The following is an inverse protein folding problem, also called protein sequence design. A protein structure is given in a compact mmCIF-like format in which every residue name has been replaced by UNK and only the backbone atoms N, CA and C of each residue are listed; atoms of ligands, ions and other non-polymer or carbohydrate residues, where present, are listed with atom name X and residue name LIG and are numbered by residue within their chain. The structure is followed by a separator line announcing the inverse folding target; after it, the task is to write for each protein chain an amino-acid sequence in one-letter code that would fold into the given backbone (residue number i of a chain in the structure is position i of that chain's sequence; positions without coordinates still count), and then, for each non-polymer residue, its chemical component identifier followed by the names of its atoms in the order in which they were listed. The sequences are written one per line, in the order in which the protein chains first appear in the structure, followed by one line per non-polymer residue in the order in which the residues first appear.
data_IF_649019116830
#
_entry.id   IF_649019116830
#
_cell.length_a   1.000
_cell.length_b   1.000
_cell.length_c   1.000
_cell.angle_alpha   90.00
_cell.angle_beta   90.00
_cell.angle_gamma   90.00
#
_symmetry.space_group_name_H-M   'P 1'
#
loop_
_entity.id
_entity.type
_entity.pdbx_description
1 polymer ?
#
# COMPACT_ATOMS: atom_id res chain seq x y z
N UNK A 1 23.33 60.66 -0.51
CA UNK A 1 22.98 58.93 0.21
C UNK A 1 21.72 58.87 -0.90
N UNK A 2 21.93 58.44 -2.11
CA UNK A 2 20.85 57.68 -2.78
C UNK A 2 20.81 56.44 -2.86
N UNK A 3 19.21 56.10 -2.31
CA UNK A 3 18.23 54.81 -1.77
C UNK A 3 17.98 54.66 -3.14
N UNK A 4 18.58 52.95 -4.20
CA UNK A 4 18.41 52.53 -5.70
C UNK A 4 16.98 51.60 -4.80
N UNK A 5 16.30 52.03 -5.34
CA UNK A 5 14.52 50.85 -5.20
C UNK A 5 15.45 49.45 -6.51
N UNK A 6 15.11 48.47 -5.59
CA UNK A 6 15.43 47.84 -6.45
C UNK A 6 13.51 47.49 -7.42
N UNK A 7 14.03 47.58 -9.14
CA UNK A 7 12.48 47.36 -9.39
C UNK A 7 12.76 45.49 -9.69
N UNK A 8 11.62 44.99 -8.93
CA UNK A 8 11.28 43.56 -8.73
C UNK A 8 9.91 43.56 -10.12
N UNK A 9 9.81 44.32 -10.92
CA UNK A 9 8.96 44.35 -11.68
C UNK A 9 9.19 43.80 -13.22
N UNK A 10 10.56 42.71 -13.52
CA UNK A 10 10.76 42.02 -14.67
C UNK A 10 10.80 40.55 -14.52
N UNK A 11 10.36 39.86 -13.40
CA UNK A 11 10.09 38.85 -13.75
C UNK A 11 9.13 38.26 -14.91
N UNK A 12 10.24 38.04 -16.20
CA UNK A 12 9.15 38.08 -17.16
C UNK A 12 8.45 36.44 -17.24
N UNK A 13 6.89 37.01 -17.42
CA UNK A 13 5.97 35.61 -17.76
C UNK A 13 6.95 34.94 -18.51
N UNK A 14 7.04 33.68 -18.52
CA UNK A 14 7.13 32.82 -19.47
C UNK A 14 5.94 33.16 -20.84
N UNK A 15 6.45 32.91 -22.28
CA UNK A 15 5.50 33.09 -23.18
C UNK A 15 4.78 31.61 -22.79
N UNK A 16 3.36 32.20 -22.75
CA UNK A 16 2.27 30.61 -23.35
C UNK A 16 3.29 29.85 -24.45
N UNK A 17 3.32 28.97 -24.79
CA UNK A 17 3.16 28.09 -26.01
C UNK A 17 2.34 28.49 -26.85
N UNK A 18 2.82 28.47 -28.16
CA UNK A 18 1.51 28.55 -29.05
C UNK A 18 1.05 27.53 -29.57
N UNK A 19 -0.43 28.27 -29.09
CA UNK A 19 -2.02 26.83 -28.92
C UNK A 19 -2.23 26.99 -30.74
N UNK A 20 -1.40 27.46 -31.19
CA UNK A 20 -1.60 27.22 -33.02
C UNK A 20 -1.93 26.20 -33.70
N UNK A 21 -1.71 24.82 -33.49
CA UNK A 21 -2.16 23.29 -33.96
C UNK A 21 -3.07 22.26 -33.07
N UNK A 22 -3.60 22.79 -32.16
CA UNK A 22 -4.39 22.06 -31.47
C UNK A 22 -5.80 22.12 -32.07
N UNK A 23 -5.84 20.50 -32.26
CA UNK A 23 -7.43 20.09 -32.72
C UNK A 23 -8.60 21.03 -31.34
N UNK A 24 -9.68 21.57 -32.07
CA UNK A 24 -10.47 21.81 -31.02
C UNK A 24 -11.09 20.75 -30.08
N UNK A 25 -10.98 19.45 -30.26
CA UNK A 25 -11.16 18.68 -29.22
C UNK A 25 -10.13 19.11 -28.03
N UNK A 26 -8.66 19.11 -28.73
CA UNK A 26 -7.82 19.04 -27.67
C UNK A 26 -7.62 20.10 -26.90
N UNK A 27 -8.45 21.34 -27.71
CA UNK A 27 -8.25 22.96 -26.71
C UNK A 27 -9.03 22.77 -25.51
N UNK A 28 -10.26 21.84 -25.56
CA UNK A 28 -11.82 21.99 -24.93
C UNK A 28 -11.06 20.77 -23.80
N UNK A 29 -10.41 19.60 -24.45
CA UNK A 29 -10.01 18.54 -22.89
C UNK A 29 -8.88 19.69 -21.87
N UNK A 30 -8.37 20.43 -22.47
CA UNK A 30 -7.27 21.35 -22.05
C UNK A 30 -7.83 22.42 -21.16
N UNK A 31 -9.20 22.96 -21.57
CA UNK A 31 -9.80 24.07 -20.85
C UNK A 31 -10.47 23.14 -19.52
N UNK A 32 -10.88 21.84 -19.93
CA UNK A 32 -11.71 21.15 -18.64
C UNK A 32 -11.06 20.89 -17.84
N UNK A 33 -9.33 20.28 -18.21
CA UNK A 33 -8.50 19.72 -17.20
C UNK A 33 -8.22 20.82 -16.55
N UNK A 34 -7.85 22.08 -16.96
CA UNK A 34 -7.71 22.97 -16.07
C UNK A 34 -9.18 23.87 -15.11
N UNK A 35 -10.13 23.39 -15.79
CA UNK A 35 -11.30 23.80 -14.85
C UNK A 35 -11.65 23.29 -13.74
N UNK A 36 -10.99 21.64 -13.74
CA UNK A 36 -11.24 20.73 -12.87
C UNK A 36 -10.42 21.01 -11.75
N UNK A 37 -8.80 21.62 -11.45
CA UNK A 37 -7.83 21.85 -11.08
C UNK A 37 -8.42 22.82 -10.75
N UNK A 38 -9.04 23.86 -10.94
CA UNK A 38 -9.74 24.89 -10.52
C UNK A 38 -10.26 24.97 -9.30
N UNK A 39 -11.53 24.07 -9.92
CA UNK A 39 -12.61 23.82 -8.69
C UNK A 39 -12.41 23.04 -8.00
N UNK A 40 -11.81 21.67 -8.09
CA UNK A 40 -10.96 21.30 -6.69
C UNK A 40 -10.56 22.16 -5.66
N UNK A 41 -9.60 23.12 -6.31
CA UNK A 41 -9.32 23.52 -5.24
C UNK A 41 -10.28 24.84 -4.82
N UNK A 42 -10.80 25.27 -4.82
CA UNK A 42 -11.87 26.12 -4.63
C UNK A 42 -12.93 25.54 -4.05
N UNK A 43 -13.29 23.97 -4.39
CA UNK A 43 -14.03 23.37 -3.31
C UNK A 43 -12.96 22.94 -1.63
N UNK A 44 -11.83 22.40 -1.97
CA UNK A 44 -10.85 22.65 -0.93
C UNK A 44 -11.18 23.86 -0.11
N UNK A 45 -10.98 25.01 -0.65
CA UNK A 45 -10.90 26.31 -0.04
C UNK A 45 -12.39 26.62 0.94
N UNK A 46 -13.58 26.21 0.23
CA UNK A 46 -14.73 26.78 0.85
C UNK A 46 -14.63 25.47 1.57
N UNK A 47 -14.37 24.18 1.91
CA UNK A 47 -14.94 23.45 2.71
C UNK A 47 -13.82 22.44 3.18
N UNK A 48 -12.65 23.69 3.74
CA UNK A 48 -11.51 23.33 4.83
C UNK A 48 -12.01 21.67 5.67
N UNK A 49 -11.02 21.04 5.69
CA UNK A 49 -11.23 19.99 6.66
C UNK A 49 -11.04 19.75 8.00
N UNK A 50 -12.00 19.15 8.49
CA UNK A 50 -11.74 19.42 10.01
C UNK A 50 -10.91 18.19 10.42
N UNK A 51 -9.52 18.84 11.22
CA UNK A 51 -8.68 17.81 11.58
C UNK A 51 -9.38 16.96 13.05
N UNK A 52 -10.15 17.59 13.97
CA UNK A 52 -10.13 17.11 14.78
C UNK A 52 -11.05 15.69 14.39
N UNK A 53 -12.36 16.13 13.90
CA UNK A 53 -13.24 15.12 13.07
C UNK A 53 -12.53 13.96 12.44
N UNK A 54 -11.17 14.31 11.42
CA UNK A 54 -10.36 13.20 10.92
C UNK A 54 -9.94 12.44 11.89
N UNK A 55 -8.97 12.96 13.10
CA UNK A 55 -8.57 12.10 14.04
C UNK A 55 -9.58 11.16 14.99
N UNK A 56 -11.21 11.75 15.46
CA UNK A 56 -11.69 10.65 15.78
C UNK A 56 -12.26 9.93 14.27
N UNK A 57 -12.75 9.95 13.44
CA UNK A 57 -12.82 9.28 12.61
C UNK A 57 -11.77 7.99 11.90
N UNK A 58 -10.67 8.46 12.20
CA UNK A 58 -9.22 7.59 11.90
C UNK A 58 -9.67 6.62 13.01
N UNK A 59 -9.53 7.51 14.04
CA UNK A 59 -9.13 6.19 15.40
C UNK A 59 -10.76 5.52 15.80
N UNK A 60 -11.86 5.76 15.48
CA UNK A 60 -12.96 4.53 14.92
C UNK A 60 -12.72 3.37 13.97
N UNK A 61 -12.10 4.14 12.77
CA UNK A 61 -11.90 3.27 11.79
C UNK A 61 -10.89 2.46 11.91
N UNK A 62 -9.67 2.42 12.67
CA UNK A 62 -8.69 1.85 12.84
C UNK A 62 -8.71 1.09 14.02
N UNK A 63 -9.76 1.14 14.94
CA UNK A 63 -10.36 0.36 16.02
C UNK A 63 -11.17 -0.91 15.15
N UNK A 64 -11.07 -0.47 14.64
CA UNK A 64 -12.19 -2.11 14.04
C UNK A 64 -11.16 -3.19 13.57
N UNK A 65 -11.56 -4.12 14.11
CA UNK A 65 -10.67 -5.14 13.61
C UNK A 65 -10.95 -5.34 11.72
N UNK A 66 -11.94 -5.34 11.48
CA UNK A 66 -12.13 -4.88 10.05
C UNK A 66 -10.86 -4.50 9.37
N UNK A 67 -10.62 -3.19 9.68
CA UNK A 67 -9.60 -2.68 8.77
C UNK A 67 -8.32 -3.16 10.12
N UNK A 68 -8.02 -3.32 10.86
CA UNK A 68 -7.13 -3.21 11.81
C UNK A 68 -6.31 -4.56 10.75
N UNK A 69 -6.91 -5.58 10.57
CA UNK A 69 -6.81 -7.27 10.12
C UNK A 69 -6.04 -6.99 8.67
N UNK A 70 -6.36 -5.92 8.04
CA UNK A 70 -5.88 -5.50 6.52
C UNK A 70 -4.68 -3.91 6.31
N UNK A 71 -4.22 -3.44 7.67
CA UNK A 71 -3.95 -2.51 7.70
C UNK A 71 -2.39 -2.38 7.33
N UNK A 72 -2.01 -4.12 7.61
CA UNK A 72 -0.31 -4.19 7.60
C UNK A 72 -0.04 -5.34 6.36
N UNK A 73 0.96 -5.09 5.73
CA UNK A 73 1.90 -6.38 4.97
C UNK A 73 3.33 -6.79 5.63
N UNK A 74 3.61 -7.84 5.14
CA UNK A 74 4.89 -8.40 5.79
C UNK A 74 5.50 -8.57 4.43
N UNK A 75 6.85 -7.93 4.68
CA UNK A 75 7.89 -8.26 3.92
C UNK A 75 8.64 -9.23 4.53
N UNK A 76 9.59 -10.30 3.81
CA UNK A 76 10.70 -11.34 4.35
C UNK A 76 11.75 -10.16 5.05
N UNK A 77 12.53 -10.32 5.70
CA UNK A 77 13.50 -9.80 6.36
C UNK A 77 13.71 -8.54 6.17
N UNK A 78 12.31 -7.77 5.64
CA UNK A 78 12.53 -6.19 5.88
C UNK A 78 11.01 -5.64 6.86
N UNK A 79 10.53 -6.39 7.85
CA UNK A 79 9.32 -6.14 8.81
C UNK A 79 8.29 -5.78 7.96
N UNK A 80 7.30 -5.29 8.37
CA UNK A 80 5.89 -4.35 8.26
C UNK A 80 5.78 -3.45 8.16
N UNK A 81 4.95 -3.48 7.03
CA UNK A 81 4.53 -1.84 6.27
C UNK A 81 3.04 -1.51 5.79
N UNK A 82 2.69 -0.39 5.84
CA UNK A 82 1.18 -0.14 5.59
C UNK A 82 0.42 -0.67 4.21
N UNK A 83 -0.36 -1.09 4.18
CA UNK A 83 -1.11 -1.50 2.99
C UNK A 83 -1.60 -0.21 2.25
N UNK A 84 -2.09 -0.64 0.39
CA UNK A 84 -2.66 0.44 0.33
C UNK A 84 -4.30 0.81 0.74
N UNK A 85 -4.63 -0.63 1.49
CA UNK A 85 -6.25 -0.52 1.80
C UNK A 85 -5.97 0.64 3.28
N UNK A 86 -5.16 0.70 3.99
CA UNK A 86 -4.85 1.83 5.10
C UNK A 86 -4.34 3.02 4.18
N UNK A 87 -3.74 2.92 3.60
CA UNK A 87 -3.57 4.15 2.71
C UNK A 87 -4.60 4.96 2.11
N UNK A 88 -5.30 4.21 1.39
CA UNK A 88 -6.43 4.73 0.38
C UNK A 88 -7.60 5.38 1.67
N UNK A 89 -7.53 4.37 2.53
CA UNK A 89 -8.66 4.86 3.78
C UNK A 89 -8.15 5.93 5.11
N UNK A 90 -7.17 6.17 4.88
CA UNK A 90 -6.45 7.78 5.77
C UNK A 90 -6.57 8.47 4.62
N UNK A 91 -6.54 8.21 3.48
CA UNK A 91 -6.65 9.58 2.69
C UNK A 91 -8.20 9.66 2.19
N UNK A 92 -9.46 9.14 2.56
CA UNK A 92 -10.43 9.64 2.78
C UNK A 92 -10.87 10.45 3.84
N UNK A 93 -10.58 9.52 4.68
CA UNK A 93 -10.64 10.26 6.18
C UNK A 93 -10.09 11.74 6.26
N UNK A 94 -8.91 11.97 5.89
CA UNK A 94 -8.03 12.86 5.45
C UNK A 94 -9.08 14.10 4.68
N UNK A 95 -9.47 14.01 3.65
CA UNK A 95 -10.26 14.90 3.28
C UNK A 95 -9.43 15.80 2.25
N UNK A 96 -10.26 16.20 0.75
CA UNK A 96 -9.52 16.90 0.07
C UNK A 96 -8.08 16.45 -0.38
N UNK A 97 -8.07 15.17 -0.84
CA UNK A 97 -6.45 14.53 -1.33
C UNK A 97 -7.24 13.77 -2.60
N UNK A 98 -7.10 13.82 -3.57
CA UNK A 98 -6.88 13.27 -5.03
C UNK A 98 -5.89 12.42 -4.98
N UNK A 99 -5.92 11.07 -5.32
CA UNK A 99 -5.07 10.34 -5.86
C UNK A 99 -5.52 9.41 -6.98
N UNK A 100 -4.74 9.33 -8.30
CA UNK A 100 -5.00 8.32 -9.39
C UNK A 100 -3.44 7.47 -9.34
N UNK A 101 -3.64 6.56 -10.54
CA UNK A 101 -3.08 5.57 -11.05
C UNK A 101 -3.35 5.39 -12.31
N UNK A 102 -2.49 6.10 -13.23
CA UNK A 102 -2.51 6.07 -14.79
C UNK A 102 -2.00 5.38 -16.00
N UNK A 103 -2.53 4.72 -16.31
CA UNK A 103 -1.41 4.25 -17.86
C UNK A 103 -0.82 5.32 -19.25
N UNK A 104 0.25 5.57 -19.00
CA UNK A 104 0.30 6.77 -20.29
C UNK A 104 0.96 6.38 -21.70
N UNK A 105 1.25 5.52 -21.39
CA UNK A 105 1.76 4.46 -23.13
C UNK A 105 2.03 3.21 -22.62
N UNK A 106 1.05 2.34 -23.50
CA UNK A 106 1.63 1.15 -23.51
C UNK A 106 1.91 0.56 -24.41
N UNK A 107 3.09 -0.16 -24.53
CA UNK A 107 3.67 -0.93 -25.69
C UNK A 107 3.78 -2.25 -25.85
N UNK A 108 2.52 -3.03 -26.37
CA UNK A 108 2.66 -4.79 -26.57
C UNK A 108 4.19 -5.25 -26.94
N UNK A 109 4.28 -4.42 -28.21
CA UNK A 109 5.67 -5.22 -29.33
C UNK A 109 6.83 -5.37 -27.79
N UNK A 110 7.53 -4.07 -27.10
CA UNK A 110 8.47 -4.01 -25.85
C UNK A 110 7.99 -4.92 -24.69
N UNK A 111 6.56 -5.08 -24.55
CA UNK A 111 5.75 -5.79 -23.86
C UNK A 111 5.28 -4.83 -22.24
N UNK A 112 5.97 -3.68 -22.45
CA UNK A 112 6.06 -3.23 -21.11
C UNK A 112 4.43 -1.85 -21.52
N UNK A 113 4.25 -0.87 -20.14
CA UNK A 113 3.41 0.07 -19.87
C UNK A 113 4.46 1.06 -18.72
N UNK A 114 4.22 2.46 -19.22
CA UNK A 114 4.04 3.41 -18.79
C UNK A 114 3.34 3.99 -17.66
N UNK A 115 3.53 3.85 -16.37
CA UNK A 115 2.35 4.01 -15.59
C UNK A 115 3.09 5.30 -14.36
N UNK A 116 2.12 6.11 -14.27
CA UNK A 116 2.04 7.08 -13.53
C UNK A 116 1.30 7.12 -11.98
N UNK A 117 1.44 6.95 -11.34
CA UNK A 117 0.83 6.92 -9.61
C UNK A 117 0.60 8.65 -8.99
N UNK A 118 -0.42 9.00 -8.49
CA UNK A 118 -0.43 10.58 -8.20
C UNK A 118 -1.16 9.95 -7.28
N UNK A 119 -0.59 11.21 -5.76
CA UNK A 119 -1.28 11.72 -4.83
C UNK A 119 -1.58 13.41 -4.70
N UNK A 120 -2.51 14.31 -4.46
CA UNK A 120 -2.32 15.86 -4.02
C UNK A 120 -3.88 16.11 -2.95
N UNK A 121 -2.85 16.77 -2.02
CA UNK A 121 -3.84 17.35 -1.05
C UNK A 121 -3.82 18.70 -1.89
N UNK A 122 -5.20 19.06 -2.19
CA UNK A 122 -5.81 19.53 -2.61
C UNK A 122 -5.56 21.35 -1.72
N UNK A 123 -6.03 20.92 -0.56
CA UNK A 123 -6.18 21.99 0.55
C UNK A 123 -4.88 22.95 1.15
N UNK A 124 -3.47 21.48 1.75
CA UNK A 124 -2.10 22.05 1.70
C UNK A 124 -1.56 22.26 0.39
N UNK A 125 -2.04 21.93 -1.22
CA UNK A 125 -1.24 22.12 -1.96
C UNK A 125 0.07 21.20 -2.27
N UNK A 126 0.24 20.05 -1.39
CA UNK A 126 1.20 19.31 -1.36
C UNK A 126 1.11 17.74 -2.43
N UNK A 127 1.56 17.86 -3.70
CA UNK A 127 1.67 16.82 -4.26
C UNK A 127 3.14 15.78 -4.06
N UNK A 128 2.80 14.36 -4.66
CA UNK A 128 4.10 13.26 -4.99
C UNK A 128 3.39 12.95 -5.90
N UNK A 129 4.46 12.71 -7.13
CA UNK A 129 4.20 11.82 -7.91
C UNK A 129 5.25 10.62 -8.31
N UNK A 130 5.07 9.12 -8.88
CA UNK A 130 5.50 8.40 -9.00
C UNK A 130 5.87 7.73 -10.89
N UNK A 131 6.46 7.96 -11.67
CA UNK A 131 6.48 7.35 -12.84
C UNK A 131 7.02 5.95 -12.68
N UNK A 132 6.79 4.93 -13.56
CA UNK A 132 7.84 3.74 -13.58
C UNK A 132 6.99 2.96 -15.02
N UNK A 133 8.38 2.47 -15.30
CA UNK A 133 8.03 1.30 -16.50
C UNK A 133 7.01 -0.31 -15.76
N UNK A 134 6.48 -0.73 -15.85
CA UNK A 134 5.71 -1.82 -15.49
C UNK A 134 5.59 -2.92 -16.85
N UNK A 135 6.81 -4.29 -16.43
CA UNK A 135 6.87 -4.90 -17.60
C UNK A 135 5.81 -6.05 -17.69
N UNK A 136 5.17 -5.92 -19.00
CA UNK A 136 4.43 -7.40 -19.24
C UNK A 136 4.71 -8.98 -18.76
N UNK A 137 4.74 -8.90 -17.27
CA UNK A 137 5.75 -10.02 -17.77
C UNK A 137 5.18 -10.29 -15.52
N UNK A 138 5.25 -11.14 -14.60
CA UNK A 138 5.54 -11.39 -13.65
C UNK A 138 6.30 -13.06 -13.09
N UNK A 139 6.55 -12.75 -11.97
CA UNK A 139 7.69 -13.83 -11.45
C UNK A 139 6.63 -15.25 -11.08
N UNK A 140 7.15 -16.31 -11.44
CA UNK A 140 6.73 -17.81 -10.97
C UNK A 140 8.06 -18.54 -10.38
N UNK A 141 7.70 -18.93 -8.99
CA UNK A 141 9.13 -18.79 -8.38
C UNK A 141 10.10 -17.86 -9.11
N UNK A 142 11.08 -18.44 -9.56
CA UNK A 142 12.42 -17.73 -9.76
C UNK A 142 12.47 -17.69 -11.05
N UNK A 143 11.58 -17.98 -12.26
CA UNK A 143 10.96 -17.72 -13.44
C UNK A 143 10.29 -16.53 -14.23
N UNK A 144 10.87 -15.33 -14.44
CA UNK A 144 10.40 -14.24 -15.00
C UNK A 144 9.16 -14.96 -16.17
N UNK A 145 8.03 -15.05 -16.12
CA UNK A 145 6.89 -15.08 -17.43
C UNK A 145 6.42 -14.34 -17.80
N UNK A 146 6.26 -14.18 -19.41
CA UNK A 146 5.83 -13.41 -20.16
C UNK A 146 4.04 -12.89 -19.93
N UNK A 147 3.14 -12.14 -19.83
CA UNK A 147 1.53 -12.08 -20.02
C UNK A 147 1.44 -11.76 -20.91
N UNK A 148 0.42 -12.64 -21.91
CA UNK A 148 -0.10 -12.22 -23.21
C UNK A 148 -1.31 -12.06 -23.33
N UNK A 149 -2.52 -13.00 -21.67
CA UNK A 149 -3.64 -11.89 -21.74
C UNK A 149 -3.76 -10.33 -21.20
N UNK A 150 -4.48 -9.53 -22.22
CA UNK A 150 -4.49 -8.08 -21.56
C UNK A 150 -5.31 -7.98 -20.26
N UNK A 151 -5.94 -8.54 -19.95
CA UNK A 151 -6.73 -8.72 -18.35
C UNK A 151 -5.26 -9.28 -17.32
N UNK A 152 -4.73 -9.83 -17.28
CA UNK A 152 -3.41 -10.51 -16.90
C UNK A 152 -1.75 -9.25 -16.61
N UNK A 153 -1.99 -8.87 -17.89
CA UNK A 153 -1.23 -7.37 -17.98
C UNK A 153 -2.13 -6.43 -17.22
N UNK A 154 -3.52 -5.88 -17.54
CA UNK A 154 -4.25 -4.92 -16.52
C UNK A 154 -3.94 -5.44 -15.01
N UNK A 155 -4.03 -6.65 -14.78
CA UNK A 155 -4.09 -6.60 -13.20
C UNK A 155 -2.77 -6.66 -12.44
N UNK A 156 -1.77 -7.18 -13.41
CA UNK A 156 -0.37 -6.59 -12.93
C UNK A 156 0.23 -5.33 -13.03
N UNK A 157 -0.43 -4.45 -13.89
CA UNK A 157 -0.18 -2.79 -13.81
C UNK A 157 -1.05 -2.68 -12.93
N UNK A 158 -2.14 -2.72 -12.30
CA UNK A 158 -3.18 -2.49 -11.33
C UNK A 158 -2.16 -2.63 -9.89
N UNK A 159 -1.70 -4.17 -9.97
CA UNK A 159 -1.06 -4.47 -8.52
C UNK A 159 0.15 -3.33 -8.08
N UNK A 160 0.99 -3.05 -9.23
CA UNK A 160 1.99 -2.45 -9.49
C UNK A 160 2.07 -0.78 -9.60
N UNK A 161 1.01 -0.58 -9.99
CA UNK A 161 0.17 1.08 -9.62
C UNK A 161 -0.51 0.86 -8.11
N UNK A 162 -0.77 0.18 -7.27
CA UNK A 162 -1.62 0.33 -5.87
C UNK A 162 0.01 0.15 -4.94
N UNK A 163 1.11 -0.31 -5.12
CA UNK A 163 2.32 0.19 -4.28
C UNK A 163 2.68 1.26 -4.57
N UNK A 164 2.89 2.19 -5.34
CA UNK A 164 3.18 3.11 -6.34
C UNK A 164 2.29 4.30 -5.84
N UNK A 165 0.95 4.17 -6.11
CA UNK A 165 0.05 4.92 -5.43
C UNK A 165 -0.28 5.20 -3.69
N UNK A 166 0.07 3.86 -3.05
CA UNK A 166 0.26 4.08 -1.91
C UNK A 166 1.07 4.95 -0.65
N UNK A 167 2.35 4.61 -1.97
CA UNK A 167 3.35 5.48 -0.99
C UNK A 167 3.08 7.32 -1.89
N UNK A 168 2.93 7.11 -2.57
CA UNK A 168 2.06 8.86 -3.26
C UNK A 168 1.30 9.36 -2.28
N UNK A 169 0.59 8.72 -1.68
CA UNK A 169 -0.41 8.90 -0.34
C UNK A 169 0.03 9.54 1.06
N UNK A 170 0.98 8.22 1.14
CA UNK A 170 1.68 8.43 2.59
C UNK A 170 2.60 9.58 2.60
N UNK A 171 3.32 9.89 1.24
CA UNK A 171 3.98 11.20 1.31
C UNK A 171 3.22 12.39 1.37
N UNK A 172 2.38 12.48 0.86
CA UNK A 172 0.98 13.78 1.57
C UNK A 172 0.85 13.93 2.44
N UNK A 173 0.29 12.98 3.22
CA UNK A 173 -0.62 12.76 4.47
C UNK A 173 0.61 13.26 5.52
N UNK A 174 0.00 13.79 6.66
CA UNK A 174 0.66 14.39 7.92
C UNK A 174 1.35 12.78 8.44
N UNK A 175 2.79 12.82 8.93
CA UNK A 175 3.54 11.70 9.15
C UNK A 175 2.84 11.05 10.68
N UNK A 176 2.74 11.96 11.50
CA UNK A 176 1.86 11.82 12.81
C UNK A 176 0.77 11.03 12.58
N UNK A 177 -0.22 11.58 11.75
CA UNK A 177 -1.55 10.94 11.14
C UNK A 177 -1.18 9.56 10.92
N UNK A 178 -0.42 8.94 9.97
CA UNK A 178 -0.14 7.86 9.56
C UNK A 178 0.48 7.33 10.85
N UNK A 179 1.21 7.64 11.59
CA UNK A 179 2.05 6.98 12.46
C UNK A 179 0.83 6.22 13.56
N UNK A 180 -0.07 7.20 14.38
CA UNK A 180 -0.78 7.22 14.75
C UNK A 180 -2.49 6.19 14.48
N UNK A 181 -2.90 6.21 13.14
CA UNK A 181 -3.56 4.94 12.61
C UNK A 181 -2.71 3.62 12.87
N UNK A 182 -1.28 3.53 12.22
CA UNK A 182 -1.11 2.30 12.47
C UNK A 182 -1.41 1.83 14.00
N UNK A 183 -0.59 2.84 14.87
CA UNK A 183 -0.36 2.87 16.15
C UNK A 183 -1.74 1.79 16.94
N UNK A 184 -3.00 2.66 16.55
CA UNK A 184 -4.45 2.42 17.13
C UNK A 184 -4.79 1.00 16.06
N UNK A 185 -4.24 0.55 14.77
CA UNK A 185 -4.70 -0.63 14.28
C UNK A 185 -3.57 -2.10 15.19
N UNK A 186 -2.30 -1.68 15.62
CA UNK A 186 -1.47 -2.37 16.03
C UNK A 186 -2.23 -2.55 17.40
N UNK A 187 -2.85 -1.80 18.10
CA UNK A 187 -3.39 -2.12 19.38
C UNK A 187 -4.74 -2.77 19.08
N UNK A 188 -5.47 -3.03 17.56
CA UNK A 188 -6.71 -3.26 18.07
C UNK A 188 -6.57 -4.79 17.63
N UNK A 189 -5.65 -5.21 16.81
CA UNK A 189 -4.67 -6.84 16.70
C UNK A 189 -4.37 -6.75 17.58
N UNK A 190 -3.92 -6.50 18.40
CA UNK A 190 -3.41 -7.11 20.06
C UNK A 190 -4.55 -7.12 21.06
N UNK A 191 -5.53 -6.38 20.79
CA UNK A 191 -6.51 -6.56 21.77
C UNK A 191 -7.45 -7.83 21.09
N UNK A 192 -8.11 -7.80 19.99
CA UNK A 192 -8.44 -9.04 19.86
C UNK A 192 -10.06 -9.13 19.79
N UNK A 193 -10.61 -7.97 20.12
CA UNK A 193 -11.92 -7.88 20.21
C UNK A 193 -12.15 -8.39 21.45
N UNK A 194 -11.66 -8.47 22.09
CA UNK A 194 -11.61 -9.39 23.53
C UNK A 194 -12.03 -10.90 23.25
N UNK A 195 -11.68 -11.52 22.19
CA UNK A 195 -11.59 -12.83 22.12
C UNK A 195 -10.46 -13.22 22.57
N UNK A 196 -10.73 -14.66 23.29
CA UNK A 196 -9.58 -15.20 24.32
C UNK A 196 -8.04 -15.54 23.34
N UNK A 197 -7.00 -15.25 24.05
CA UNK A 197 -5.77 -15.67 23.15
C UNK A 197 -5.52 -17.03 23.08
N UNK A 198 -5.77 -17.98 23.81
CA UNK A 198 -5.87 -19.32 23.31
C UNK A 198 -6.72 -19.82 22.16
N UNK A 199 -8.32 -18.98 22.11
CA UNK A 199 -9.06 -19.23 21.17
C UNK A 199 -7.90 -18.67 19.97
N UNK A 200 -7.68 -17.57 19.84
CA UNK A 200 -6.90 -16.87 18.41
C UNK A 200 -5.93 -17.57 17.99
N UNK A 201 -4.70 -18.21 19.10
CA UNK A 201 -3.78 -19.06 18.71
C UNK A 201 -4.27 -20.24 17.75
N UNK A 202 -5.27 -21.13 18.48
CA UNK A 202 -5.83 -22.26 18.08
C UNK A 202 -6.40 -21.82 16.38
N UNK A 203 -7.54 -21.01 16.07
CA UNK A 203 -7.85 -20.62 15.24
C UNK A 203 -6.74 -19.96 13.84
N UNK A 204 -5.47 -19.84 14.70
CA UNK A 204 -4.50 -18.87 13.61
C UNK A 204 -3.44 -20.24 13.24
N UNK A 205 -3.34 -20.88 13.93
CA UNK A 205 -3.05 -22.47 13.62
C UNK A 205 -3.97 -23.27 12.71
N UNK A 206 -4.81 -23.17 13.29
CA UNK A 206 -5.75 -23.86 11.72
C UNK A 206 -5.67 -23.29 10.61
N UNK A 207 -6.24 -22.27 10.84
CA UNK A 207 -5.61 -21.28 9.41
C UNK A 207 -5.09 -21.45 8.29
N UNK A 208 -3.64 -21.73 9.13
CA UNK A 208 -2.60 -21.61 8.39
C UNK A 208 -1.70 -23.14 8.11
N UNK A 209 -2.54 -24.49 8.77
CA UNK A 209 -2.93 -25.39 8.42
C UNK A 209 -3.75 -25.57 7.17
N UNK A 210 -4.83 -25.58 6.96
CA UNK A 210 -5.35 -24.90 6.15
C UNK A 210 -4.47 -24.73 4.30
N UNK A 211 -3.31 -23.92 4.67
CA UNK A 211 -2.71 -23.18 3.77
C UNK A 211 -1.09 -24.49 3.50
N UNK A 212 -1.54 -25.36 4.17
CA UNK A 212 -0.10 -26.23 4.09
C UNK A 212 0.96 -26.09 5.08
N UNK A 213 0.59 -24.76 5.58
CA UNK A 213 1.96 -24.53 6.48
C UNK A 213 1.78 -24.66 8.12
N UNK A 214 2.63 -25.77 8.75
CA UNK A 214 2.71 -26.37 9.86
C UNK A 214 2.60 -25.58 11.29
N UNK A 215 2.93 -26.03 12.24
CA UNK A 215 2.89 -25.47 13.26
C UNK A 215 4.32 -25.36 13.78
N UNK A 216 4.71 -25.86 13.50
CA UNK A 216 6.35 -25.79 13.54
C UNK A 216 6.65 -24.97 12.87
N UNK A 217 6.29 -24.58 11.95
CA UNK A 217 7.25 -23.32 10.95
C UNK A 217 6.67 -21.83 11.66
N UNK A 218 5.37 -22.11 11.67
CA UNK A 218 5.11 -20.97 12.79
C UNK A 218 5.82 -20.83 13.88
N UNK A 219 6.11 -21.50 14.65
CA UNK A 219 7.29 -21.60 15.96
C UNK A 219 8.14 -21.21 15.42
N UNK A 220 8.82 -22.09 14.23
CA UNK A 220 10.43 -21.38 13.94
C UNK A 220 10.42 -19.97 13.31
N UNK A 221 9.50 -18.95 12.96
CA UNK A 221 8.58 -17.52 12.04
C UNK A 221 8.62 -16.77 13.21
N UNK A 222 8.12 -17.40 14.85
CA UNK A 222 7.58 -16.44 15.60
C UNK A 222 9.04 -16.57 16.59
N UNK A 223 10.15 -17.46 16.42
CA UNK A 223 11.23 -17.97 17.40
C UNK A 223 11.02 -18.52 18.44
N UNK A 224 9.25 -18.57 18.91
CA UNK A 224 8.73 -19.13 19.79
C UNK A 224 8.05 -20.60 19.95
N UNK A 225 7.95 -21.28 21.02
CA UNK A 225 7.01 -22.39 20.90
C UNK A 225 5.41 -21.82 21.35
N UNK A 226 4.52 -22.40 20.66
CA UNK A 226 3.13 -21.80 20.70
C UNK A 226 2.27 -21.79 21.78
N UNK A 227 2.90 -22.39 23.05
CA UNK A 227 2.70 -21.82 24.03
C UNK A 227 2.89 -21.01 25.00
N UNK A 228 4.24 -20.13 24.51
CA UNK A 228 4.55 -19.02 24.31
C UNK A 228 4.30 -17.66 23.90
N UNK A 229 2.95 -17.52 22.90
CA UNK A 229 3.07 -16.94 22.26
C UNK A 229 2.02 -15.93 22.99
N UNK A 230 2.38 -14.48 22.51
CA UNK A 230 1.76 -13.59 23.40
C UNK A 230 0.70 -13.21 21.82
N UNK A 231 -0.06 -12.10 22.45
CA UNK A 231 -1.35 -11.37 21.36
C UNK A 231 -0.70 -10.32 19.92
N UNK A 232 0.97 -9.96 20.58
CA UNK A 232 1.85 -9.54 19.22
C UNK A 232 1.97 -10.48 18.14
N UNK A 233 2.45 -11.88 18.96
CA UNK A 233 3.20 -12.57 18.15
C UNK A 233 1.80 -13.97 16.97
N UNK A 234 0.50 -13.29 17.55
CA UNK A 234 -0.42 -13.19 16.94
C UNK A 234 -1.07 -12.46 16.04
N UNK A 235 -0.76 -11.28 16.13
CA UNK A 235 -0.95 -9.76 15.48
C UNK A 235 -0.32 -10.12 14.39
N UNK A 236 1.27 -10.88 14.41
CA UNK A 236 2.02 -10.92 13.24
C UNK A 236 1.50 -12.30 12.43
N UNK A 237 1.38 -12.66 13.20
CA UNK A 237 1.12 -14.10 12.10
C UNK A 237 -0.33 -13.92 11.43
N UNK A 238 -1.02 -13.31 12.31
CA UNK A 238 -1.88 -12.70 11.15
C UNK A 238 -1.77 -11.81 9.89
N UNK A 239 -1.14 -10.73 10.43
CA UNK A 239 -0.26 -10.22 8.86
C UNK A 239 0.31 -11.17 8.30
N UNK A 240 1.07 -11.88 8.36
CA UNK A 240 1.79 -12.82 7.45
C UNK A 240 1.14 -13.73 6.78
N UNK A 241 -0.57 -13.92 7.44
CA UNK A 241 -1.19 -14.79 6.91
C UNK A 241 -1.91 -14.13 5.66
N UNK A 242 -2.61 -12.64 5.92
CA UNK A 242 -2.77 -11.77 4.99
C UNK A 242 -2.20 -11.23 3.74
N UNK A 243 -0.43 -11.64 3.51
CA UNK A 243 0.15 -10.84 3.21
C UNK A 243 0.68 -12.62 2.10
N UNK A 244 0.23 -13.63 3.22
CA UNK A 244 0.16 -15.00 1.67
C UNK A 244 -1.07 -15.00 0.97
N UNK A 245 -2.29 -14.97 1.37
CA UNK A 245 -3.44 -15.28 0.95
C UNK A 245 -4.21 -14.17 0.15
N UNK A 246 -3.43 -12.94 0.48
CA UNK A 246 -4.05 -11.73 -0.75
C UNK A 246 -3.03 -10.65 -1.31
N UNK A 247 -1.84 -10.35 -0.66
CA UNK A 247 -0.99 -9.71 -1.68
C UNK A 247 0.06 -10.70 -2.33
N UNK A 248 -0.33 -11.95 -1.95
CA UNK A 248 0.39 -13.16 -3.48
C UNK A 248 1.99 -13.41 -2.65
N UNK A 249 2.46 -12.88 -1.29
CA UNK A 249 3.74 -13.42 -1.09
C UNK A 249 3.65 -14.29 -1.06
N UNK A 250 4.93 -15.28 -1.37
CA UNK A 250 5.70 -16.62 -1.53
C UNK A 250 5.51 -17.46 0.01
N UNK A 251 4.45 -17.75 0.66
CA UNK A 251 4.98 -19.23 1.52
C UNK A 251 6.07 -19.51 2.01
N UNK A 252 6.92 -19.77 0.98
CA UNK A 252 7.96 -20.40 1.75
C UNK A 252 9.71 -19.40 1.84
N UNK A 253 8.70 -18.59 1.62
CA UNK A 253 9.64 -16.60 1.59
C UNK A 253 9.31 -16.33 2.69
N UNK A 254 8.20 -16.59 3.59
CA UNK A 254 7.85 -16.35 4.88
C UNK A 254 7.97 -17.34 6.19
N UNK A 255 7.42 -18.83 5.73
CA UNK A 255 7.58 -20.14 6.38
C UNK A 255 8.48 -21.18 5.55
N UNK A 256 9.92 -20.92 5.55
CA UNK A 256 10.54 -21.64 5.15
C UNK A 256 10.18 -23.82 5.23
N UNK A 257 10.39 -24.45 4.44
CA UNK A 257 10.87 -25.58 5.20
C UNK A 257 11.90 -26.04 6.09
N UNK A 258 11.47 -26.47 6.99
CA UNK A 258 12.91 -26.69 7.71
C UNK A 258 13.55 -27.99 7.18
N UNK A 259 15.09 -27.73 6.83
CA UNK A 259 15.64 -29.02 6.54
C UNK A 259 15.48 -30.48 7.39
N UNK A 260 15.05 -31.55 7.48
CA UNK A 260 14.90 -32.68 8.06
C UNK A 260 16.50 -33.14 8.75
N UNK A 261 16.52 -32.64 10.15
CA UNK A 261 17.66 -33.42 10.61
C UNK A 261 17.93 -34.80 10.66
N UNK A 262 19.37 -35.38 10.74
CA UNK A 262 19.66 -36.35 10.65
C UNK A 262 18.85 -37.23 11.81
N UNK A 263 18.40 -36.66 12.56
CA UNK A 263 17.67 -37.49 13.81
C UNK A 263 16.59 -38.06 13.76
N UNK A 264 15.88 -37.50 12.56
CA UNK A 264 14.70 -37.82 11.96
C UNK A 264 14.52 -38.97 11.15
N UNK A 265 15.44 -38.88 10.42
CA UNK A 265 15.67 -39.94 9.52
C UNK A 265 16.30 -41.33 10.18
N UNK A 266 16.55 -40.76 11.40
CA UNK A 266 17.05 -42.32 11.79
C UNK A 266 16.14 -43.01 12.83
N UNK A 267 14.64 -42.44 12.97
CA UNK A 267 13.74 -42.82 13.57
C UNK A 267 13.09 -44.08 12.89
N UNK A 268 13.06 -43.66 11.66
CA UNK A 268 12.20 -44.40 10.48
C UNK A 268 13.08 -46.20 10.69
N UNK A 269 14.39 -46.03 10.56
CA UNK A 269 14.77 -47.03 10.45
C UNK A 269 14.65 -48.10 11.46
N UNK A 270 13.83 -48.32 12.73
CA UNK A 270 14.17 -49.78 13.29
C UNK A 270 12.52 -50.44 13.66
N UNK A 271 12.35 -50.96 12.29
CA UNK A 271 11.10 -51.44 12.69
C UNK A 271 11.79 -53.06 13.25
N UNK A 272 11.72 -53.59 14.75
CA UNK A 272 11.51 -54.60 15.22
C UNK A 272 10.27 -55.37 15.78
#
# INVERSE_FOLDING_TARGET
MTRQTTDLDTISRPAAPALANLTQATAIEQARAVAEVQAAVTVAQARPRDTQRAIAEMRDTCGRMAMASRAFYSVPNRGNGPTVHLARELARIWGNLDYSVRELRRDDEAGESEVMAVAWDQQANVRSSRSFIAPHAKMKGRERVKLVDLDDVYRSNQNTGAKAVRECILAVLPRWFVEEAQDVCRQTLNHGEGVPLSDRIAAMVRAFREQGISAERLEARSRKKRGQWDAGDVAQLGIDFVSITRDGVDAESLFPEQPVTIAELGAFENPL
#
